data_IF_544177251075
#
_entry.id   IF_544177251075
#
_cell.length_a   1.000
_cell.length_b   1.000
_cell.length_c   1.000
_cell.angle_alpha   90.00
_cell.angle_beta   90.00
_cell.angle_gamma   90.00
#
_symmetry.space_group_name_H-M   'P 1'
#
loop_
_entity.id
_entity.type
_entity.pdbx_description
1 polymer ?
#
# COMPACT_ATOMS: atom_id res chain seq x y z
N UNK A 1 10.98 -19.34 -25.45
CA UNK A 1 10.45 -18.23 -25.83
C UNK A 1 8.82 -18.78 -26.27
N UNK A 2 8.23 -20.02 -26.26
CA UNK A 2 6.95 -20.28 -25.79
C UNK A 2 6.34 -20.28 -24.40
N UNK A 3 7.02 -20.07 -23.36
CA UNK A 3 6.44 -20.31 -21.91
C UNK A 3 5.93 -18.48 -21.55
N UNK A 4 7.15 -17.93 -21.87
CA UNK A 4 7.22 -16.30 -21.70
C UNK A 4 5.54 -15.56 -22.36
N UNK A 5 5.23 -16.08 -23.59
CA UNK A 5 4.43 -15.88 -24.25
C UNK A 5 2.90 -16.11 -23.79
N UNK A 6 3.04 -17.24 -22.87
CA UNK A 6 1.29 -17.48 -22.04
C UNK A 6 1.17 -16.55 -20.77
N UNK A 7 2.70 -16.20 -20.28
CA UNK A 7 2.02 -15.49 -18.96
C UNK A 7 1.57 -13.86 -19.12
N UNK A 8 2.13 -13.32 -20.97
CA UNK A 8 1.80 -11.70 -21.19
C UNK A 8 -0.07 -12.25 -21.67
N UNK A 9 -0.69 -12.77 -21.02
CA UNK A 9 -2.28 -13.06 -21.43
C UNK A 9 -2.46 -12.04 -21.60
N UNK A 10 -3.70 -11.20 -22.35
CA UNK A 10 -4.16 -9.98 -22.40
C UNK A 10 -4.78 -10.03 -21.04
N UNK A 11 -5.34 -10.94 -20.21
CA UNK A 11 -5.98 -10.57 -18.53
C UNK A 11 -4.79 -9.78 -18.00
N UNK A 12 -3.36 -10.60 -17.87
CA UNK A 12 -2.54 -10.35 -17.36
C UNK A 12 -2.08 -8.48 -17.67
N UNK A 13 -2.04 -8.63 -18.32
CA UNK A 13 -1.51 -6.92 -18.96
C UNK A 13 -3.18 -5.95 -18.75
N UNK A 14 -3.93 -6.13 -18.54
CA UNK A 14 -5.55 -5.73 -18.42
C UNK A 14 -5.42 -5.29 -16.56
N UNK A 15 -4.68 -6.28 -15.95
CA UNK A 15 -4.09 -6.54 -14.34
C UNK A 15 -3.53 -5.23 -14.05
N UNK A 16 -2.52 -5.83 -15.24
CA UNK A 16 -1.32 -4.93 -14.47
C UNK A 16 -1.96 -3.24 -14.93
N UNK A 17 -2.29 -3.13 -15.68
CA UNK A 17 -2.89 -1.62 -16.34
C UNK A 17 -3.80 -0.97 -15.17
N UNK A 18 -4.99 -2.14 -14.81
CA UNK A 18 -5.74 -1.34 -13.68
C UNK A 18 -4.81 -1.19 -12.17
N UNK A 19 -3.92 -1.97 -11.51
CA UNK A 19 -3.06 -1.91 -10.56
C UNK A 19 -1.99 -0.35 -10.83
N UNK A 20 -1.87 -0.17 -12.41
CA UNK A 20 -1.02 1.01 -12.31
C UNK A 20 -1.68 2.48 -12.19
N UNK A 21 -2.90 2.37 -13.04
CA UNK A 21 -3.92 3.62 -12.40
C UNK A 21 -4.22 3.32 -11.70
N UNK A 22 -4.82 2.46 -10.30
CA UNK A 22 -4.92 2.59 -8.91
C UNK A 22 -4.43 3.09 -8.76
N UNK A 23 -3.17 2.76 -8.12
CA UNK A 23 -1.81 2.97 -7.39
C UNK A 23 -1.62 4.85 -8.04
N UNK A 24 -1.56 4.57 -9.26
CA UNK A 24 -1.12 6.11 -9.80
C UNK A 24 -1.62 6.73 -8.97
N UNK A 25 -3.22 6.71 -9.21
CA UNK A 25 -3.72 8.42 -8.89
C UNK A 25 -3.75 8.39 -7.66
N UNK A 26 -3.95 7.79 -6.28
CA UNK A 26 -3.68 6.99 -5.10
C UNK A 26 -2.37 7.87 -4.57
N UNK A 27 -1.96 7.45 -5.01
CA UNK A 27 -0.24 8.23 -5.11
C UNK A 27 0.20 9.54 -5.12
N UNK A 28 -0.48 10.22 -6.22
CA UNK A 28 -0.74 11.43 -6.30
C UNK A 28 -1.54 12.44 -5.70
N UNK A 29 -2.84 11.71 -4.86
CA UNK A 29 -3.46 12.72 -4.13
C UNK A 29 -2.94 13.35 -2.86
N UNK A 30 -1.22 13.42 -2.56
CA UNK A 30 -0.31 13.95 -1.89
C UNK A 30 -0.08 15.23 -2.26
N UNK A 31 -0.31 15.17 -3.63
CA UNK A 31 0.42 16.85 -4.07
C UNK A 31 -0.95 17.91 -4.40
N UNK A 32 -2.31 17.39 -3.64
CA UNK A 32 -3.08 17.80 -3.81
C UNK A 32 -3.47 18.96 -2.26
N UNK A 33 -2.68 18.28 -1.57
CA UNK A 33 -2.76 18.59 -0.23
C UNK A 33 -2.90 20.32 0.33
N UNK A 34 -2.08 20.99 -0.11
CA UNK A 34 -1.93 22.03 0.02
C UNK A 34 -3.08 23.21 -1.01
N UNK A 35 -2.95 22.90 -2.18
CA UNK A 35 -3.68 23.88 -3.39
C UNK A 35 -5.12 23.32 -2.61
N UNK A 36 -5.31 22.24 -1.84
CA UNK A 36 -7.10 21.89 -1.62
C UNK A 36 -7.30 22.71 -0.41
N UNK A 37 -6.17 22.74 0.69
CA UNK A 37 -6.57 22.91 1.92
C UNK A 37 -6.32 25.07 1.50
N UNK A 38 -5.70 25.63 1.04
CA UNK A 38 -5.40 27.04 0.63
C UNK A 38 -6.67 27.06 0.15
N UNK A 39 -7.54 26.55 -1.20
CA UNK A 39 -9.03 27.12 -1.23
C UNK A 39 -10.21 27.15 -0.97
N UNK A 40 -9.42 26.44 0.51
CA UNK A 40 -11.44 26.12 1.57
C UNK A 40 -10.51 27.45 2.65
N UNK A 41 -9.27 27.77 3.06
CA UNK A 41 -8.81 28.69 3.46
C UNK A 41 -8.90 27.85 5.04
N UNK A 42 -9.21 26.57 4.99
CA UNK A 42 -8.41 25.35 5.95
C UNK A 42 -7.44 25.11 6.56
N UNK A 43 -6.92 24.77 7.51
CA UNK A 43 -5.95 23.60 7.94
C UNK A 43 -5.40 23.05 6.98
N UNK A 44 -4.30 21.94 7.19
CA UNK A 44 -3.64 20.45 6.42
C UNK A 44 -4.80 19.77 7.13
N UNK A 45 -4.91 19.54 8.19
CA UNK A 45 -5.43 18.34 8.60
C UNK A 45 -6.82 18.21 8.37
N UNK A 46 -7.83 18.57 7.73
CA UNK A 46 -8.72 18.66 6.99
C UNK A 46 -8.77 17.77 6.11
N UNK A 47 -7.90 18.03 5.03
CA UNK A 47 -7.79 17.06 3.96
C UNK A 47 -6.78 15.97 4.33
N UNK A 48 -5.98 15.96 5.27
CA UNK A 48 -5.10 15.06 5.73
C UNK A 48 -5.91 14.48 6.29
N UNK A 49 -7.22 14.47 7.04
CA UNK A 49 -8.27 13.78 7.55
C UNK A 49 -8.80 12.88 6.70
N UNK A 50 -9.14 13.25 5.47
CA UNK A 50 -10.08 12.79 4.38
C UNK A 50 -8.82 11.77 4.40
N UNK A 51 -7.81 12.09 3.67
CA UNK A 51 -6.64 11.00 3.08
C UNK A 51 -6.74 9.76 4.13
N UNK A 52 -6.44 9.87 5.35
CA UNK A 52 -6.19 9.44 6.27
C UNK A 52 -7.63 8.06 6.41
N UNK A 53 -9.04 8.84 6.44
CA UNK A 53 -10.38 7.98 6.62
C UNK A 53 -9.99 7.17 5.14
N UNK A 54 -9.03 7.34 4.07
CA UNK A 54 -9.07 7.08 2.48
C UNK A 54 -8.34 5.88 3.01
N UNK A 55 -7.17 5.32 3.98
CA UNK A 55 -6.46 4.25 4.28
C UNK A 55 -7.55 3.44 5.30
N UNK A 56 -7.90 3.64 5.97
CA UNK A 56 -8.78 3.01 6.96
C UNK A 56 -10.09 2.52 6.39
N UNK A 57 -10.66 3.26 5.94
CA UNK A 57 -12.02 2.28 4.34
C UNK A 57 -11.60 1.49 3.48
N UNK A 58 -10.02 1.57 2.93
CA UNK A 58 -9.02 0.72 2.49
C UNK A 58 -9.37 -0.61 2.90
N UNK A 59 -8.66 -0.70 4.23
CA UNK A 59 -8.20 -1.38 5.15
C UNK A 59 -9.54 -2.62 5.48
N UNK A 60 -10.45 -1.81 6.17
CA UNK A 60 -11.79 -2.09 6.54
C UNK A 60 -12.69 -3.13 5.20
N UNK A 61 -12.39 -2.08 4.51
CA UNK A 61 -13.23 -3.08 3.18
C UNK A 61 -12.69 -3.60 2.01
N UNK A 62 -11.45 -3.88 2.38
CA UNK A 62 -10.36 -5.30 1.64
C UNK A 62 -11.11 -6.14 2.09
N UNK A 63 -11.23 -6.89 3.32
CA UNK A 63 -11.77 -8.34 3.55
C UNK A 63 -13.12 -8.61 2.49
N UNK A 64 -13.99 -7.53 2.78
CA UNK A 64 -15.14 -7.22 2.31
C UNK A 64 -15.71 -7.52 0.61
N UNK A 65 -14.65 -6.70 -0.18
CA UNK A 65 -14.31 -6.53 -1.67
C UNK A 65 -13.64 -7.91 -2.03
N UNK A 66 -12.64 -8.63 -1.19
CA UNK A 66 -11.88 -9.95 -1.84
C UNK A 66 -13.27 -11.16 -1.25
N UNK A 67 -13.90 -11.16 -0.24
CA UNK A 67 -15.14 -11.86 -0.12
C UNK A 67 -16.40 -11.92 -1.28
N UNK A 68 -16.77 -10.94 -1.35
CA UNK A 68 -17.51 -10.48 -2.60
C UNK A 68 -17.15 -10.63 -4.09
N UNK A 69 -15.49 -10.57 -4.21
CA UNK A 69 -14.99 -11.19 -5.55
C UNK A 69 -14.79 -12.85 -5.70
N UNK A 70 -14.88 -13.13 -4.44
CA UNK A 70 -14.69 -14.54 -4.71
C UNK A 70 -16.36 -15.44 -4.73
N UNK A 71 -16.85 -14.84 -4.02
CA UNK A 71 -19.22 -15.29 -3.98
C UNK A 71 -19.63 -14.88 -5.45
N UNK A 72 -19.38 -12.95 -5.91
CA UNK A 72 -20.31 -12.81 -7.20
C UNK A 72 -19.22 -12.96 -8.19
N UNK A 73 -17.77 -12.72 -8.29
CA UNK A 73 -17.11 -12.37 -9.52
C UNK A 73 -16.51 -11.23 -9.27
N UNK A 74 -14.60 -11.40 -9.48
CA UNK A 74 -14.14 -10.64 -9.28
C UNK A 74 -14.36 -8.72 -10.34
N UNK A 75 -15.35 -9.19 -11.52
CA UNK A 75 -15.54 -8.02 -12.23
C UNK A 75 -16.31 -7.64 -12.05
N UNK A 76 -17.22 -7.52 -11.04
CA UNK A 76 -18.14 -6.84 -10.58
C UNK A 76 -17.72 -6.08 -9.35
N UNK A 77 -16.72 -6.45 -8.82
CA UNK A 77 -16.35 -5.60 -7.85
C UNK A 77 -15.57 -4.52 -8.35
N UNK A 78 -14.77 -5.28 -9.42
CA UNK A 78 -13.57 -3.87 -10.07
C UNK A 78 -14.66 -2.94 -10.61
N UNK A 79 -15.84 -3.32 -11.53
CA UNK A 79 -16.87 -2.25 -11.81
C UNK A 79 -17.26 -1.26 -10.69
N UNK A 80 -17.72 -1.64 -9.17
CA UNK A 80 -18.29 -0.90 -8.56
C UNK A 80 -17.24 -0.51 -7.83
N UNK A 81 -15.90 -0.83 -7.81
CA UNK A 81 -15.08 -0.20 -7.26
C UNK A 81 -14.38 0.75 -7.86
N UNK A 82 -14.21 0.97 -9.40
CA UNK A 82 -13.77 1.97 -9.78
C UNK A 82 -15.07 2.90 -10.03
N UNK A 83 -16.30 2.65 -10.11
CA UNK A 83 -17.39 3.74 -9.99
C UNK A 83 -17.18 4.35 -8.73
N UNK A 84 -17.31 4.07 -7.41
CA UNK A 84 -16.64 4.34 -6.38
C UNK A 84 -15.53 5.62 -6.45
N UNK A 85 -14.41 4.89 -6.67
CA UNK A 85 -13.19 5.79 -6.90
C UNK A 85 -13.38 6.82 -7.46
N UNK A 86 -14.28 6.73 -8.78
CA UNK A 86 -14.27 7.64 -9.67
C UNK A 86 -15.23 8.92 -9.28
N UNK A 87 -16.28 8.29 -8.55
CA UNK A 87 -17.17 9.21 -7.79
C UNK A 87 -16.50 10.19 -6.41
N UNK A 88 -15.79 9.59 -5.84
CA UNK A 88 -15.57 9.76 -4.74
C UNK A 88 -14.70 10.92 -5.11
N UNK A 89 -13.54 10.95 -6.36
CA UNK A 89 -12.99 11.64 -6.76
C UNK A 89 -13.36 13.34 -7.31
N UNK A 90 -14.28 12.88 -7.65
CA UNK A 90 -15.11 13.82 -8.43
C UNK A 90 -16.20 14.27 -7.55
N UNK A 91 -16.74 13.69 -6.18
CA UNK A 91 -17.52 14.42 -5.11
C UNK A 91 -16.11 15.32 -4.72
N UNK A 92 -14.57 14.67 -4.37
CA UNK A 92 -13.73 16.20 -4.07
C UNK A 92 -13.40 16.95 -4.85
N UNK A 93 -13.51 17.17 -6.20
CA UNK A 93 -13.59 18.30 -6.88
C UNK A 93 -14.65 19.34 -6.81
N UNK A 94 -15.86 18.56 -6.66
CA UNK A 94 -16.94 20.05 -6.87
C UNK A 94 -17.60 19.78 -5.25
N UNK A 95 -16.17 19.55 -4.09
CA UNK A 95 -16.63 19.98 -3.04
C UNK A 95 -16.72 21.08 -2.13
N UNK A 96 -17.53 21.46 -1.23
CA UNK A 96 -18.60 22.87 -1.26
C UNK A 96 -17.95 23.01 0.77
N UNK A 97 -17.40 21.52 1.17
CA UNK A 97 -17.19 21.63 2.52
C UNK A 97 -16.37 20.86 3.13
N UNK A 98 -15.99 20.70 4.34
CA UNK A 98 -15.10 19.64 4.96
C UNK A 98 -15.66 18.02 4.68
N UNK A 99 -17.32 17.97 4.88
CA UNK A 99 -17.76 16.77 4.40
C UNK A 99 -17.65 15.92 3.34
N UNK A 100 -17.99 16.87 2.66
CA UNK A 100 -17.68 16.69 1.02
C UNK A 100 -16.16 15.72 0.69
N UNK A 101 -14.97 16.78 1.37
CA UNK A 101 -13.79 16.05 1.12
C UNK A 101 -13.48 14.94 2.24
N UNK A 102 -14.61 14.27 3.27
CA UNK A 102 -14.80 13.20 4.06
C UNK A 102 -15.07 12.21 3.13
N UNK A 103 -15.59 12.54 2.71
CA UNK A 103 -17.07 11.47 1.63
C UNK A 103 -15.71 11.16 0.48
N UNK A 104 -15.81 11.95 -0.49
CA UNK A 104 -14.97 11.97 -1.58
C UNK A 104 -13.58 11.11 -0.82
N UNK A 105 -12.55 12.52 -1.14
CA UNK A 105 -11.37 11.81 -0.79
C UNK A 105 -11.28 10.63 0.21
N UNK A 106 -11.59 10.50 1.27
CA UNK A 106 -11.90 9.58 2.14
C UNK A 106 -12.87 8.35 1.88
N UNK A 107 -13.66 8.50 2.12
CA UNK A 107 -14.51 6.79 1.95
C UNK A 107 -14.79 6.13 1.12
N UNK A 108 -15.57 7.07 -0.15
CA UNK A 108 -15.60 6.69 -1.41
C UNK A 108 -14.54 6.57 -2.18
N UNK A 109 -13.42 7.14 -2.16
CA UNK A 109 -12.07 6.78 -2.72
C UNK A 109 -11.59 5.32 -2.26
N UNK A 110 -11.41 5.04 -0.75
CA UNK A 110 -10.58 4.32 0.32
C UNK A 110 -12.26 2.88 -0.34
N UNK A 111 -12.92 2.64 0.00
CA UNK A 111 -13.93 1.76 -0.61
C UNK A 111 -13.39 0.98 -1.87
N UNK A 112 -13.53 2.22 -2.93
CA UNK A 112 -13.27 2.43 -4.58
C UNK A 112 -11.28 1.74 -4.30
N UNK A 113 -11.16 2.12 -3.90
CA UNK A 113 -9.23 1.29 -4.20
C UNK A 113 -9.30 -0.65 -3.39
N UNK A 114 -10.16 -0.44 -2.24
CA UNK A 114 -10.12 -1.78 -2.04
C UNK A 114 -11.03 -2.58 -3.13
N UNK A 115 -12.22 -2.26 -3.77
CA UNK A 115 -12.85 -2.93 -4.99
C UNK A 115 -11.24 -3.10 -6.24
N UNK A 116 -10.58 -2.57 -6.66
CA UNK A 116 -10.26 -2.24 -7.43
C UNK A 116 -8.33 -2.46 -6.99
N UNK A 117 -8.01 -2.60 -6.25
CA UNK A 117 -6.41 -2.43 -5.35
C UNK A 117 -5.86 -4.22 -5.38
N UNK A 118 -4.53 -4.08 -5.13
CA UNK A 118 -3.79 -5.69 -4.75
C UNK A 118 -5.14 -6.51 -4.23
N UNK A 119 -5.50 -6.49 -2.92
CA UNK A 119 -6.52 -7.63 -2.21
C UNK A 119 -7.65 -8.19 -3.21
N UNK A 120 -7.90 -7.82 -4.72
CA UNK A 120 -8.94 -8.21 -5.51
C UNK A 120 -8.20 -9.04 -6.62
N UNK A 121 -7.32 -7.57 -7.11
CA UNK A 121 -6.43 -8.03 -8.92
C UNK A 121 -5.58 -8.84 -8.53
N UNK A 122 -4.73 -8.95 -7.16
CA UNK A 122 -3.58 -10.38 -7.42
C UNK A 122 -3.96 -11.68 -6.96
N UNK A 123 -5.10 -12.00 -6.43
CA UNK A 123 -5.67 -13.07 -5.78
C UNK A 123 -6.54 -13.78 -7.61
N UNK A 124 -7.14 -12.62 -8.33
CA UNK A 124 -7.32 -12.89 -9.58
C UNK A 124 -6.25 -13.33 -10.65
N UNK A 125 -5.49 -12.60 -10.38
CA UNK A 125 -4.12 -13.11 -11.60
C UNK A 125 -3.40 -14.66 -10.83
N UNK A 126 -3.61 -14.67 -9.82
CA UNK A 126 -2.83 -16.01 -9.62
C UNK A 126 -3.46 -17.26 -10.09
N UNK A 127 -4.95 -17.09 -10.15
CA UNK A 127 -5.79 -17.34 -10.88
C UNK A 127 -6.07 -18.42 -12.34
N UNK A 128 -5.12 -16.84 -12.94
CA UNK A 128 -5.36 -17.04 -14.18
C UNK A 128 -3.46 -17.96 -15.17
N UNK A 129 -2.77 -18.09 -14.00
CA UNK A 129 -1.52 -18.94 -14.52
C UNK A 129 -1.88 -20.00 -13.56
N UNK A 130 -0.82 -20.71 -14.44
CA UNK A 130 -0.25 -21.82 -13.44
C UNK A 130 -0.13 -21.89 -12.04
N UNK A 131 0.47 -22.77 -11.34
CA UNK A 131 0.66 -22.92 -9.91
C UNK A 131 2.28 -22.58 -9.61
N UNK A 132 3.24 -23.00 -10.69
CA UNK A 132 4.44 -22.72 -10.59
C UNK A 132 4.83 -21.27 -10.85
N UNK A 133 3.79 -20.76 -11.71
CA UNK A 133 3.96 -18.77 -11.80
C UNK A 133 3.22 -18.03 -11.22
N UNK A 134 2.93 -18.53 -10.33
CA UNK A 134 1.91 -17.76 -9.04
C UNK A 134 3.00 -16.42 -8.58
N UNK A 135 3.65 -16.88 -8.65
CA UNK A 135 4.71 -15.72 -7.61
C UNK A 135 5.31 -15.03 -8.64
N UNK A 136 5.35 -15.33 -10.09
CA UNK A 136 6.05 -14.62 -10.47
C UNK A 136 4.87 -13.43 -10.97
N UNK A 137 3.47 -14.30 -11.29
CA UNK A 137 2.38 -13.38 -11.37
C UNK A 137 2.16 -11.77 -10.52
N UNK A 138 1.83 -12.22 -8.99
CA UNK A 138 1.79 -11.64 -7.83
C UNK A 138 3.27 -10.96 -8.20
N UNK A 139 3.91 -10.76 -8.35
CA UNK A 139 5.45 -9.89 -8.82
C UNK A 139 5.28 -8.82 -9.38
N UNK A 140 4.88 -9.19 -10.86
CA UNK A 140 4.30 -8.41 -12.08
C UNK A 140 3.24 -7.30 -11.73
N UNK A 141 2.13 -8.21 -11.16
CA UNK A 141 0.98 -7.06 -10.76
C UNK A 141 1.56 -6.03 -9.20
N UNK A 142 2.80 -6.51 -8.33
CA UNK A 142 2.63 -5.62 -7.28
C UNK A 142 3.95 -4.90 -8.32
N UNK A 143 4.71 -4.73 -8.90
CA UNK A 143 5.53 -4.10 -9.84
C UNK A 143 5.03 -3.30 -10.44
N UNK A 144 3.65 -3.59 -11.34
CA UNK A 144 2.62 -2.56 -11.71
C UNK A 144 1.87 -1.59 -11.19
N UNK A 145 1.42 -1.93 -10.15
CA UNK A 145 1.45 -0.80 -8.99
C UNK A 145 2.34 0.36 -8.59
N UNK A 146 3.49 0.21 -8.73
CA UNK A 146 4.73 0.64 -7.79
C UNK A 146 5.18 1.75 -9.56
N UNK A 147 5.05 0.97 -10.53
CA UNK A 147 5.05 1.64 -12.04
C UNK A 147 3.91 2.92 -12.11
N UNK A 148 2.71 2.34 -11.59
CA UNK A 148 1.57 3.29 -11.86
C UNK A 148 2.21 4.73 -11.19
N UNK A 149 2.77 4.71 -9.29
CA UNK A 149 3.32 6.00 -9.03
C UNK A 149 4.25 6.58 -9.61
N UNK A 150 5.01 5.96 -10.06
CA UNK A 150 5.69 6.73 -11.15
C UNK A 150 5.47 7.10 -12.17
N UNK A 151 4.58 6.97 -12.78
CA UNK A 151 3.90 7.23 -14.12
C UNK A 151 3.13 8.40 -13.93
N UNK A 152 2.34 8.12 -12.94
CA UNK A 152 0.90 8.98 -12.98
C UNK A 152 0.85 10.31 -11.49
N UNK A 153 2.17 10.10 -10.93
CA UNK A 153 2.51 11.18 -10.35
C UNK A 153 2.81 12.60 -10.90
N UNK A 154 3.93 12.53 -12.49
CA UNK A 154 4.24 13.37 -12.76
C UNK A 154 2.89 14.05 -13.66
N UNK A 155 2.64 13.17 -14.23
CA UNK A 155 1.31 13.32 -14.52
C UNK A 155 0.31 14.15 -14.40
N UNK A 156 -0.05 13.82 -12.66
CA UNK A 156 -1.27 14.52 -12.17
C UNK A 156 -0.63 15.56 -11.68
N UNK A 157 0.54 16.05 -11.61
CA UNK A 157 1.36 17.55 -11.08
C UNK A 157 0.87 18.30 -12.52
N UNK A 158 1.32 17.97 -13.77
CA UNK A 158 0.66 18.56 -15.18
C UNK A 158 -0.41 19.09 -14.49
N UNK A 159 -1.42 18.17 -14.79
CA UNK A 159 -3.11 18.78 -14.61
C UNK A 159 -3.46 19.67 -13.61
N UNK A 160 -2.26 19.35 -12.33
CA UNK A 160 -2.58 20.84 -11.21
C UNK A 160 -2.19 21.88 -11.83
N UNK A 161 -1.04 22.05 -12.20
CA UNK A 161 -0.02 22.81 -13.02
C UNK A 161 -1.05 23.59 -13.87
N UNK A 162 -1.68 22.89 -14.91
CA UNK A 162 -2.59 23.45 -16.60
C UNK A 162 -3.77 23.39 -15.76
N UNK A 163 -4.35 23.08 -14.76
CA UNK A 163 -5.80 23.15 -15.27
C UNK A 163 -6.35 23.27 -13.84
N UNK A 164 -5.66 23.57 -12.51
CA UNK A 164 -6.15 23.74 -11.38
C UNK A 164 -6.37 22.55 -10.42
N UNK A 165 -6.46 21.99 -9.54
CA UNK A 165 -6.77 20.91 -8.69
C UNK A 165 -8.21 20.57 -8.99
N UNK A 166 -9.08 21.29 -9.04
CA UNK A 166 -10.57 20.75 -9.21
C UNK A 166 -10.57 19.99 -10.77
N UNK A 167 -10.34 20.78 -11.75
CA UNK A 167 -10.35 19.58 -12.92
C UNK A 167 -9.53 18.45 -13.16
N UNK A 168 -8.17 18.66 -12.74
CA UNK A 168 -7.15 17.73 -12.49
C UNK A 168 -7.78 16.33 -11.64
N UNK A 169 -8.86 16.71 -10.47
CA UNK A 169 -9.23 15.55 -10.21
C UNK A 169 -10.25 15.13 -10.48
N UNK A 170 -11.48 15.75 -11.71
CA UNK A 170 -12.53 14.94 -12.90
C UNK A 170 -11.65 14.35 -13.80
N UNK A 171 -10.69 14.90 -14.39
CA UNK A 171 -9.59 14.18 -15.18
C UNK A 171 -9.00 12.90 -14.39
N UNK A 172 -8.75 12.86 -13.68
CA UNK A 172 -8.04 11.79 -12.82
C UNK A 172 -9.64 10.65 -12.44
N UNK A 173 -10.68 11.20 -12.22
CA UNK A 173 -12.07 10.46 -11.97
C UNK A 173 -12.39 10.03 -13.51
N UNK A 174 -11.82 10.15 -14.69
CA UNK A 174 -12.65 9.99 -15.76
C UNK A 174 -11.22 8.63 -16.06
N UNK A 175 -9.85 9.18 -15.77
CA UNK A 175 -9.02 7.97 -15.83
C UNK A 175 -9.20 6.24 -14.96
N UNK A 176 -10.25 6.82 -13.69
CA UNK A 176 -10.04 5.83 -13.20
C UNK A 176 -11.38 5.05 -13.82
N UNK A 177 -12.62 5.62 -14.48
CA UNK A 177 -13.44 4.87 -14.82
C UNK A 177 -13.44 3.81 -15.93
N UNK A 178 -11.63 4.74 -16.82
CA UNK A 178 -11.37 3.60 -17.79
C UNK A 178 -10.94 1.67 -17.12
N UNK A 179 -10.74 1.99 -15.91
CA UNK A 179 -10.23 0.40 -15.03
C UNK A 179 -11.68 -0.43 -15.61
N UNK A 180 -12.67 0.07 -15.41
CA UNK A 180 -14.54 -0.81 -16.02
C UNK A 180 -13.98 -1.64 -17.47
N UNK A 181 -13.28 -0.97 -18.35
CA UNK A 181 -13.08 -1.29 -19.89
C UNK A 181 -11.79 -2.63 -18.96
N UNK A 182 -11.59 -2.85 -18.34
CA UNK A 182 -10.39 -3.94 -18.32
C UNK A 182 -10.99 -5.22 -17.19
N UNK A 183 -12.73 -4.93 -16.98
CA UNK A 183 -13.36 -5.68 -15.73
C UNK A 183 -13.56 -7.23 -16.41
N UNK A 184 -14.15 -6.85 -17.75
CA UNK A 184 -14.58 -8.35 -18.28
C UNK A 184 -13.61 -9.32 -18.57
N UNK A 185 -12.55 -8.90 -18.19
CA UNK A 185 -11.23 -9.94 -18.52
C UNK A 185 -11.12 -11.12 -17.48
N UNK A 186 -11.85 -10.30 -16.15
CA UNK A 186 -11.84 -11.39 -15.09
C UNK A 186 -12.76 -12.30 -14.96
N UNK A 187 -13.92 -12.16 -15.59
CA UNK A 187 -15.47 -12.80 -16.10
C UNK A 187 -15.11 -14.79 -15.78
N UNK A 188 -14.25 -14.89 -16.33
CA UNK A 188 -14.05 -16.26 -16.67
C UNK A 188 -13.15 -17.31 -15.74
N UNK A 189 -13.45 -16.84 -14.45
CA UNK A 189 -12.65 -17.44 -13.35
C UNK A 189 -13.30 -18.21 -12.31
N UNK A 190 -13.27 -19.71 -12.50
CA UNK A 190 -14.06 -20.35 -11.61
C UNK A 190 -13.04 -20.39 -10.64
N UNK A 191 -13.24 -20.29 -9.28
CA UNK A 191 -12.07 -21.05 -8.23
C UNK A 191 -11.37 -22.85 -8.32
N UNK A 192 -9.83 -22.34 -9.31
CA UNK A 192 -9.72 -23.20 -8.80
C UNK A 192 -9.25 -23.94 -7.70
N UNK A 193 -9.85 -25.09 -6.61
CA UNK A 193 -9.67 -25.77 -5.54
C UNK A 193 -8.37 -25.94 -5.64
N UNK A 194 -7.40 -25.24 -5.87
CA UNK A 194 -6.47 -25.94 -5.32
C UNK A 194 -6.51 -26.69 -3.84
N UNK A 195 -6.15 -28.12 -3.43
CA UNK A 195 -6.00 -29.01 -2.44
C UNK A 195 -4.97 -28.75 -1.93
N UNK A 196 -5.06 -27.89 -0.34
CA UNK A 196 -4.26 -27.70 0.53
C UNK A 196 -4.56 -29.14 1.42
N UNK A 197 -4.01 -30.55 0.90
CA UNK A 197 -4.43 -31.27 1.20
C UNK A 197 -3.20 -31.92 2.53
N UNK A 198 -2.21 -31.28 2.95
CA UNK A 198 -1.31 -31.87 4.05
C UNK A 198 -1.24 -30.80 5.26
N UNK A 199 -1.99 -29.74 5.53
CA UNK A 199 -2.10 -29.33 6.21
C UNK A 199 -2.70 -29.87 7.32
N UNK A 200 -2.16 -29.80 9.20
CA UNK A 200 -3.47 -30.29 10.04
C UNK A 200 -4.62 -29.42 9.99
N UNK A 201 -5.75 -30.79 10.14
CA UNK A 201 -7.25 -30.16 10.28
C UNK A 201 -7.71 -28.80 11.38
N UNK A 202 -7.55 -27.68 10.81
CA UNK A 202 -7.85 -26.59 11.94
C UNK A 202 -9.06 -25.86 11.32
N UNK A 203 -10.07 -25.22 12.22
CA UNK A 203 -11.15 -24.17 11.52
C UNK A 203 -10.27 -22.70 11.78
N UNK A 204 -11.18 -22.07 11.14
CA UNK A 204 -11.02 -20.33 11.22
C UNK A 204 -10.84 -19.99 12.83
N UNK A 205 -11.17 -20.67 13.73
CA UNK A 205 -11.16 -19.68 15.27
C UNK A 205 -10.66 -20.28 16.29
N UNK A 206 -9.85 -21.69 15.62
CA UNK A 206 -8.49 -22.05 15.75
C UNK A 206 -7.77 -21.36 15.99
N UNK A 207 -7.26 -20.83 14.26
CA UNK A 207 -6.52 -20.44 13.87
C UNK A 207 -5.91 -18.98 14.33
N UNK A 208 -7.08 -18.24 14.44
CA UNK A 208 -7.39 -16.99 15.01
C UNK A 208 -7.10 -16.87 16.76
N UNK A 209 -7.70 -18.24 17.45
CA UNK A 209 -7.04 -18.60 18.69
C UNK A 209 -5.17 -18.91 18.86
N UNK A 210 -4.83 -19.56 17.93
CA UNK A 210 -3.24 -19.66 18.14
C UNK A 210 -2.85 -18.68 17.71
N UNK A 211 -2.90 -18.11 16.67
CA UNK A 211 -1.91 -16.35 16.47
C UNK A 211 -2.28 -15.91 17.43
N UNK A 212 -3.26 -15.46 18.21
CA UNK A 212 -4.11 -14.18 19.50
C UNK A 212 -2.92 -14.46 20.28
N UNK A 213 -2.56 -15.85 20.77
CA UNK A 213 -1.83 -16.07 22.02
C UNK A 213 -0.44 -16.09 21.29
N UNK A 214 0.16 -16.08 20.23
CA UNK A 214 1.33 -16.33 19.66
C UNK A 214 1.97 -14.37 19.89
N UNK A 215 3.00 -14.22 20.88
CA UNK A 215 3.31 -13.38 21.30
C UNK A 215 4.23 -12.40 19.88
N UNK A 216 5.15 -13.26 19.28
CA UNK A 216 5.53 -12.62 17.80
C UNK A 216 5.09 -12.26 16.68
N UNK A 217 3.43 -12.99 16.59
CA UNK A 217 3.00 -12.56 15.71
C UNK A 217 1.95 -10.44 16.03
N UNK A 218 1.87 -10.65 17.48
CA UNK A 218 1.66 -9.09 17.81
C UNK A 218 3.04 -7.97 17.38
N UNK A 219 4.02 -8.81 18.13
CA UNK A 219 5.29 -7.73 17.38
C UNK A 219 5.53 -7.85 15.99
N UNK A 220 4.80 -8.77 14.84
CA UNK A 220 4.73 -8.68 13.87
C UNK A 220 3.57 -7.73 12.90
N UNK A 221 2.71 -7.33 13.82
CA UNK A 221 1.18 -6.59 13.66
C UNK A 221 1.82 -5.30 14.13
N UNK A 222 2.44 -4.94 15.30
CA UNK A 222 3.02 -3.68 15.52
C UNK A 222 4.37 -3.34 14.87
N UNK A 223 5.19 -3.69 13.91
CA UNK A 223 5.94 -3.79 13.33
C UNK A 223 5.14 -2.73 11.98
N UNK A 224 4.40 -3.83 11.35
CA UNK A 224 3.60 -3.13 9.84
C UNK A 224 2.72 -2.33 10.18
N UNK A 225 2.38 -1.30 11.49
CA UNK A 225 1.77 -0.29 12.06
C UNK A 225 2.81 0.82 11.41
N UNK A 226 4.25 0.50 12.11
CA UNK A 226 5.23 1.64 11.41
C UNK A 226 5.59 1.70 9.90
N UNK A 227 4.95 0.54 9.43
CA UNK A 227 5.43 0.64 7.51
C UNK A 227 4.60 1.62 6.96
N UNK A 228 3.10 0.85 7.12
CA UNK A 228 1.76 2.09 7.31
C UNK A 228 1.60 3.95 7.24
N UNK A 229 2.48 3.81 8.86
CA UNK A 229 2.24 5.13 9.09
C UNK A 229 3.39 6.00 8.75
N UNK A 230 4.65 5.52 8.45
CA UNK A 230 5.49 6.39 7.77
C UNK A 230 5.34 6.13 6.01
N UNK A 231 5.03 5.07 5.77
CA UNK A 231 4.52 5.31 3.83
C UNK A 231 3.53 6.18 4.08
N UNK A 232 2.53 6.37 4.24
CA UNK A 232 1.69 7.40 4.08
C UNK A 232 1.61 8.74 4.60
N UNK A 233 2.38 8.73 5.80
CA UNK A 233 3.03 10.20 6.01
C UNK A 233 3.67 10.75 5.05
N UNK A 234 4.49 10.20 3.91
CA UNK A 234 5.76 10.59 3.24
C UNK A 234 4.91 11.00 1.71
N UNK A 235 3.99 9.74 1.75
CA UNK A 235 3.12 10.15 0.37
C UNK A 235 2.69 11.34 0.22
N UNK A 236 1.74 11.84 1.49
CA UNK A 236 0.92 12.59 1.64
C UNK A 236 1.69 14.04 1.70
N UNK A 237 2.59 14.08 3.00
CA UNK A 237 2.96 15.13 3.44
C UNK A 237 4.37 16.12 2.72
N UNK A 238 5.16 14.84 2.11
CA UNK A 238 6.50 15.32 1.75
C UNK A 238 6.14 16.10 0.35
N UNK A 239 5.17 15.76 -0.84
CA UNK A 239 4.85 17.53 -1.32
C UNK A 239 4.75 18.72 -0.62
N UNK A 240 3.51 18.56 0.00
CA UNK A 240 3.73 20.31 1.04
C UNK A 240 4.92 20.69 1.83
N UNK A 241 5.66 19.85 2.34
CA UNK A 241 6.90 19.71 2.98
C UNK A 241 8.21 20.48 2.53
N UNK A 242 8.10 19.65 1.13
CA UNK A 242 9.12 20.56 0.12
C UNK A 242 8.59 21.71 -0.73
N UNK A 243 7.34 22.13 -0.83
CA UNK A 243 6.95 23.50 -0.88
C UNK A 243 7.09 24.12 0.27
N UNK A 244 6.93 23.99 1.35
CA UNK A 244 7.48 24.59 2.40
C UNK A 244 8.75 25.42 2.28
N UNK A 245 9.66 24.29 1.81
CA UNK A 245 10.89 24.35 2.03
C UNK A 245 11.77 25.09 0.58
N UNK A 246 10.37 25.85 0.16
CA UNK A 246 11.02 26.60 -1.18
C UNK A 246 11.09 26.38 -2.42
N UNK A 247 11.04 24.52 -2.89
CA UNK A 247 11.03 23.85 -3.99
C UNK A 247 9.39 23.90 -4.72
N UNK A 248 10.22 23.77 -6.19
CA UNK A 248 9.04 23.45 -7.16
C UNK A 248 8.22 22.42 -6.96
N UNK A 249 7.47 22.06 -7.05
CA UNK A 249 6.16 21.31 -7.74
C UNK A 249 6.91 20.00 -8.13
N UNK A 250 7.40 20.29 -8.93
CA UNK A 250 8.56 19.24 -10.11
C UNK A 250 9.34 18.26 -9.18
N UNK A 251 10.03 18.60 -8.03
CA UNK A 251 10.62 18.22 -6.89
C UNK A 251 10.03 17.12 -6.48
N UNK A 252 8.75 17.90 -5.59
CA UNK A 252 8.19 16.64 -5.04
C UNK A 252 7.09 15.48 -6.04
N UNK A 253 6.92 16.00 -6.93
CA UNK A 253 6.83 14.85 -7.84
C UNK A 253 7.44 13.87 -8.34
N UNK A 254 8.96 14.28 -8.39
CA UNK A 254 10.22 13.56 -8.79
C UNK A 254 10.55 12.56 -7.66
N UNK A 255 10.58 13.43 -6.47
CA UNK A 255 10.90 12.74 -5.44
C UNK A 255 10.27 11.44 -5.31
N UNK A 256 8.53 11.54 -5.28
CA UNK A 256 7.53 10.30 -4.96
C UNK A 256 7.72 9.14 -6.12
N UNK A 257 8.19 9.78 -7.32
CA UNK A 257 8.42 8.97 -8.42
C UNK A 257 9.68 8.13 -8.43
N UNK A 258 10.49 8.54 -8.30
CA UNK A 258 12.28 8.17 -7.80
C UNK A 258 11.71 7.08 -6.60
N UNK A 259 10.49 7.30 -5.68
CA UNK A 259 10.62 6.41 -4.73
C UNK A 259 9.93 5.54 -5.42
N UNK A 260 8.96 5.26 -5.78
CA UNK A 260 8.00 4.15 -6.81
C UNK A 260 8.65 3.26 -8.21
N UNK A 261 9.65 3.88 -8.60
CA UNK A 261 10.81 3.30 -9.18
C UNK A 261 11.62 2.56 -8.41
N UNK A 262 11.83 3.37 -7.53
CA UNK A 262 12.87 2.44 -6.62
C UNK A 262 12.71 1.02 -5.73
N UNK A 263 11.11 1.15 -5.36
CA UNK A 263 10.02 0.21 -4.53
C UNK A 263 9.77 -0.92 -5.66
N UNK A 264 10.20 -0.86 -7.21
CA UNK A 264 10.10 -2.42 -7.91
C UNK A 264 11.09 -2.90 -7.41
N UNK A 265 12.32 -2.43 -7.43
CA UNK A 265 13.83 -2.79 -7.32
C UNK A 265 13.91 -3.47 -6.01
N UNK A 266 13.25 -3.08 -4.83
CA UNK A 266 13.57 -2.81 -3.24
C UNK A 266 12.36 -4.13 -3.03
N UNK A 267 11.00 -4.15 -3.83
CA UNK A 267 10.28 -5.53 -2.98
C UNK A 267 10.58 -6.63 -3.52
N UNK A 268 11.32 -6.51 -5.07
CA UNK A 268 11.85 -8.01 -5.95
C UNK A 268 12.94 -8.27 -4.82
N UNK A 269 13.94 -7.42 -5.00
CA UNK A 269 15.07 -7.77 -4.22
C UNK A 269 14.65 -8.34 -2.71
N UNK A 270 14.16 -7.93 -1.58
CA UNK A 270 13.36 -8.34 -0.78
C UNK A 270 12.25 -9.36 -0.73
N UNK A 271 11.81 -9.95 -1.44
CA UNK A 271 10.88 -11.17 -1.95
C UNK A 271 12.13 -12.22 -2.00
N UNK A 272 12.99 -12.14 -2.92
CA UNK A 272 13.85 -13.12 -2.98
C UNK A 272 15.01 -13.15 -1.94
N UNK A 273 15.32 -12.50 -1.14
CA UNK A 273 16.11 -12.52 0.17
C UNK A 273 15.47 -13.29 1.11
N UNK A 274 14.14 -12.95 1.08
CA UNK A 274 13.11 -13.74 2.03
C UNK A 274 13.25 -15.20 1.94
N UNK A 275 13.74 -15.66 1.01
CA UNK A 275 13.71 -17.33 0.46
C UNK A 275 14.53 -17.77 0.91
N UNK A 276 16.04 -16.80 0.63
CA UNK A 276 17.36 -17.17 1.19
C UNK A 276 17.56 -16.90 2.66
N UNK A 277 17.00 -16.16 3.23
CA UNK A 277 17.85 -15.57 4.50
C UNK A 277 16.43 -15.68 5.69
N UNK A 278 16.65 -15.61 6.75
CA UNK A 278 15.73 -15.48 7.97
C UNK A 278 15.02 -13.60 7.52
N UNK A 279 13.48 -13.33 7.93
CA UNK A 279 12.77 -12.71 7.45
C UNK A 279 12.88 -11.47 8.31
N UNK A 280 13.09 -12.08 9.46
CA UNK A 280 13.05 -10.77 11.02
C UNK A 280 14.53 -10.14 10.84
N UNK A 281 15.42 -10.73 10.32
CA UNK A 281 16.37 -9.87 10.06
C UNK A 281 16.31 -8.95 8.97
N UNK A 282 15.97 -9.50 7.74
CA UNK A 282 15.32 -8.65 6.72
C UNK A 282 14.89 -7.19 7.33
N UNK A 283 14.20 -7.51 7.89
CA UNK A 283 12.65 -6.42 8.39
C UNK A 283 13.52 -5.76 9.58
N UNK A 284 14.21 -6.45 10.58
CA UNK A 284 15.17 -5.47 11.25
C UNK A 284 16.02 -4.60 10.46
N UNK A 285 16.50 -5.17 9.66
CA UNK A 285 17.11 -4.17 8.47
C UNK A 285 16.39 -3.02 7.86
N UNK A 286 15.56 -3.30 7.27
CA UNK A 286 14.67 -2.31 6.57
C UNK A 286 14.32 -1.11 7.31
N UNK A 287 13.84 -1.49 8.76
CA UNK A 287 13.23 -0.34 9.36
C UNK A 287 14.49 0.03 10.21
N UNK A 288 15.26 -0.30 10.74
CA UNK A 288 17.06 0.25 10.91
C UNK A 288 17.33 1.18 10.10
N UNK A 289 17.30 0.34 8.53
CA UNK A 289 17.90 1.79 7.50
C UNK A 289 16.80 2.87 7.13
N UNK A 290 15.68 2.40 7.52
CA UNK A 290 14.21 3.62 7.19
C UNK A 290 14.69 5.06 8.61
N UNK A 291 14.60 4.34 9.83
CA UNK A 291 15.26 5.06 10.56
C UNK A 291 16.60 5.91 10.80
N UNK A 292 17.90 4.96 10.08
CA UNK A 292 18.93 6.23 9.81
C UNK A 292 18.44 6.74 8.64
N UNK A 293 18.47 6.94 7.65
CA UNK A 293 17.80 7.09 6.40
C UNK A 293 16.96 8.58 6.30
N UNK A 294 15.61 8.35 7.46
CA UNK A 294 15.15 9.68 8.01
C UNK A 294 15.94 10.74 8.88
N UNK A 295 16.44 9.46 9.62
CA UNK A 295 17.48 10.87 10.63
C UNK A 295 18.56 11.98 9.46
N UNK A 296 18.96 11.11 8.69
CA UNK A 296 20.07 11.80 8.00
C UNK A 296 19.86 12.65 6.96
N UNK A 297 17.92 12.40 7.14
CA UNK A 297 17.64 13.56 5.48
C UNK A 297 17.33 14.48 6.79
N UNK A 298 17.01 14.83 8.37
CA UNK A 298 16.31 15.74 9.03
C UNK A 298 17.76 16.33 9.34
N UNK A 299 19.03 15.89 9.05
CA UNK A 299 20.31 16.47 9.93
C UNK A 299 20.95 16.99 8.85
N UNK A 300 20.82 16.48 7.68
CA UNK A 300 21.60 17.38 6.43
C UNK A 300 21.01 18.29 5.45
N UNK A 301 21.20 19.25 5.28
CA UNK A 301 20.51 20.91 4.99
C UNK A 301 19.65 20.33 3.51
N UNK A 302 18.66 20.40 3.30
CA UNK A 302 18.27 19.72 2.49
C UNK A 302 18.05 20.91 1.08
N UNK A 303 18.23 19.99 0.44
CA UNK A 303 19.02 20.21 -1.48
C UNK A 303 18.10 19.65 -2.05
N UNK A 304 17.69 19.49 -3.31
CA UNK A 304 17.48 18.81 -4.24
C UNK A 304 17.93 17.49 -3.98
N UNK A 305 19.66 17.69 -4.04
CA UNK A 305 20.03 16.42 -4.27
C UNK A 305 20.32 15.49 -3.26
N UNK A 306 19.69 15.92 -1.55
CA UNK A 306 19.52 14.96 -0.16
C UNK A 306 18.15 14.62 -0.50
N UNK A 307 17.05 15.37 -1.14
CA UNK A 307 15.43 15.21 -1.50
C UNK A 307 15.68 13.72 -1.99
N UNK A 308 16.38 13.90 -3.59
CA UNK A 308 16.85 12.54 -4.75
C UNK A 308 17.34 11.46 -3.79
N UNK A 309 18.32 12.03 -3.03
CA UNK A 309 19.03 10.70 -2.35
C UNK A 309 17.83 10.07 -1.59
N UNK A 310 17.11 10.81 -0.44
CA UNK A 310 16.33 10.02 0.78
C UNK A 310 15.31 9.32 -0.09
N UNK A 311 14.67 9.89 -1.21
CA UNK A 311 13.70 9.33 -2.08
C UNK A 311 14.35 8.02 -2.94
N UNK A 312 15.45 7.77 -2.90
CA UNK A 312 16.08 6.83 -3.67
C UNK A 312 16.17 5.39 -2.62
N UNK A 313 17.09 6.13 -1.09
CA UNK A 313 17.02 4.84 -0.52
C UNK A 313 15.40 4.57 -0.03
N UNK A 314 15.04 5.51 0.62
CA UNK A 314 13.03 5.35 0.97
C UNK A 314 12.59 4.44 -0.08
N UNK A 315 12.84 4.36 -1.67
CA UNK A 315 12.30 3.90 -2.26
C UNK A 315 12.49 2.22 -2.31
N UNK A 316 14.13 2.06 -2.43
CA UNK A 316 14.28 0.87 -2.25
C UNK A 316 13.95 -0.23 -0.90
N UNK A 317 13.65 1.00 0.47
CA UNK A 317 13.29 0.19 1.48
C UNK A 317 11.67 0.39 1.31
N UNK A 318 11.09 0.86 0.48
CA UNK A 318 9.37 0.97 0.17
C UNK A 318 8.79 -0.02 1.14
N UNK A 319 8.27 -0.38 0.17
CA UNK A 319 7.14 -2.11 0.22
C UNK A 319 7.98 -3.20 0.66
N UNK A 320 9.69 -3.11 0.56
CA UNK A 320 10.24 -3.96 0.70
C UNK A 320 9.88 -4.73 2.03
N UNK A 321 9.01 -4.41 3.33
CA UNK A 321 8.62 -5.38 4.55
C UNK A 321 7.38 -6.04 3.88
N UNK A 322 6.57 -6.11 2.68
CA UNK A 322 5.81 -6.57 2.46
C UNK A 322 6.39 -8.34 2.36
N UNK A 323 7.02 -8.40 1.28
CA UNK A 323 6.98 -10.02 0.94
C UNK A 323 7.79 -10.78 2.66
N UNK A 324 8.69 -10.10 3.36
CA UNK A 324 9.13 -10.67 4.60
C UNK A 324 8.20 -11.46 5.95
N UNK A 325 7.24 -9.91 5.59
CA UNK A 325 6.15 -9.88 6.51
C UNK A 325 4.59 -11.42 6.53
N UNK A 326 4.35 -11.06 5.30
CA UNK A 326 3.51 -12.16 4.58
C UNK A 326 4.40 -13.82 4.45
N UNK A 327 5.40 -13.46 4.48
CA UNK A 327 6.19 -15.12 4.54
C UNK A 327 6.64 -15.26 5.79
N UNK A 328 6.69 -14.38 7.13
CA UNK A 328 6.74 -15.28 8.51
C UNK A 328 5.30 -15.12 8.90
N UNK A 329 3.83 -14.76 8.13
CA UNK A 329 2.78 -15.47 8.69
C UNK A 329 2.60 -17.00 8.14
N UNK A 330 3.09 -16.60 6.78
CA UNK A 330 3.01 -17.76 6.19
C UNK A 330 3.73 -19.65 6.95
N UNK A 331 4.97 -18.84 7.44
CA UNK A 331 6.03 -19.73 8.03
C UNK A 331 5.34 -20.40 9.40
N UNK A 332 4.96 -19.39 10.16
CA UNK A 332 4.84 -19.58 11.72
C UNK A 332 3.26 -20.14 11.53
N UNK A 333 2.23 -19.96 10.86
CA UNK A 333 0.75 -20.42 10.81
C UNK A 333 0.36 -20.97 9.65
N UNK A 334 1.21 -21.68 8.80
CA UNK A 334 0.96 -22.39 7.48
C UNK A 334 0.14 -21.03 6.36
N UNK A 335 -0.62 -22.22 5.41
CA UNK A 335 -0.65 -21.25 4.34
C UNK A 335 -2.24 -21.47 4.58
N UNK A 336 -3.09 -22.29 5.11
CA UNK A 336 -4.61 -22.53 4.76
C UNK A 336 -5.30 -21.24 5.86
N UNK A 337 -4.92 -20.18 6.47
CA UNK A 337 -5.43 -18.81 7.38
C UNK A 337 -4.75 -18.24 6.95
N UNK A 338 -3.69 -18.06 5.67
CA UNK A 338 -2.41 -17.06 6.20
C UNK A 338 -3.50 -15.62 5.51
N UNK A 339 -4.51 -16.11 4.56
CA UNK A 339 -5.51 -14.71 4.12
C UNK A 339 -5.84 -13.78 4.98
N UNK A 340 -6.51 -14.69 5.77
CA UNK A 340 -7.17 -13.69 7.39
C UNK A 340 -6.18 -13.43 8.00
N UNK A 341 -5.34 -13.82 8.94
CA UNK A 341 -3.86 -13.52 9.57
C UNK A 341 -3.11 -12.32 9.06
N UNK A 342 -3.19 -12.52 7.79
CA UNK A 342 -2.21 -11.38 7.02
C UNK A 342 -2.69 -10.06 7.03
N UNK A 343 -4.26 -10.56 6.51
CA UNK A 343 -5.01 -9.39 6.55
C UNK A 343 -5.51 -8.48 8.09
N UNK A 344 -5.25 -9.24 9.21
CA UNK A 344 -5.17 -8.18 10.41
C UNK A 344 -4.19 -7.48 10.44
N UNK A 345 -2.69 -8.17 10.12
CA UNK A 345 -1.37 -7.77 9.74
C UNK A 345 -1.65 -6.13 9.11
N UNK A 346 -2.37 -6.58 8.23
CA UNK A 346 -2.38 -5.58 6.91
C UNK A 346 -3.54 -4.05 7.26
N UNK A 347 -4.80 -4.60 8.20
CA UNK A 347 -5.37 -3.49 8.88
C UNK A 347 -4.36 -2.99 9.64
N UNK A 348 -4.04 -3.14 10.88
CA UNK A 348 -2.90 -2.48 11.53
C UNK A 348 -2.01 -1.76 10.72
N UNK A 349 -1.30 -2.25 9.32
CA UNK A 349 -0.84 -0.84 8.74
C UNK A 349 -1.55 -0.21 8.14
N UNK A 350 -2.91 -0.57 7.78
CA UNK A 350 -3.80 0.98 7.39
C UNK A 350 -4.22 1.57 8.81
N UNK A 351 -4.45 1.13 9.81
CA UNK A 351 -4.00 2.07 10.88
C UNK A 351 -3.14 2.99 11.61
N UNK A 352 -1.75 2.65 10.91
CA UNK A 352 -0.59 3.20 10.82
C UNK A 352 -0.78 4.27 9.89
N UNK A 353 -0.97 3.97 8.72
CA UNK A 353 -1.14 4.47 7.75
C UNK A 353 -2.27 5.86 7.87
N UNK A 354 -3.79 5.80 8.36
CA UNK A 354 -4.48 6.83 9.07
C UNK A 354 -3.89 7.42 10.35
N UNK A 355 -3.01 7.01 11.02
CA UNK A 355 -2.15 7.86 12.11
C UNK A 355 -0.97 8.93 11.54
N UNK A 356 -0.43 8.28 10.75
CA UNK A 356 0.46 8.99 9.85
C UNK A 356 0.26 10.28 9.21
N UNK A 357 -0.77 9.96 8.70
CA UNK A 357 -1.38 11.09 7.13
C UNK A 357 -2.01 12.24 8.23
N UNK A 358 -3.04 12.00 9.23
CA UNK A 358 -3.75 12.45 10.01
C UNK A 358 -2.77 13.56 11.13
N UNK A 359 -1.95 12.92 11.38
CA UNK A 359 -1.07 13.78 12.88
C UNK A 359 0.12 14.64 11.82
N UNK A 360 0.43 13.88 11.02
CA UNK A 360 1.12 14.65 9.73
C UNK A 360 0.17 16.50 9.71
N UNK A 361 -0.85 16.08 9.69
CA UNK A 361 -1.58 17.53 9.61
C UNK A 361 -1.97 18.17 10.50
N UNK A 362 -2.68 17.75 11.41
CA UNK A 362 -2.46 18.14 12.39
C UNK A 362 -1.83 19.23 13.29
N UNK A 363 -0.03 17.98 13.34
CA UNK A 363 0.61 18.61 14.17
C UNK A 363 1.51 19.55 13.31
N UNK A 364 1.23 19.99 11.99
CA UNK A 364 1.73 21.15 11.11
C UNK A 364 0.72 21.66 11.53
N UNK A 365 -0.43 22.07 12.26
CA UNK A 365 -1.28 23.05 12.01
C UNK A 365 -1.38 23.72 13.09
N UNK A 366 -0.92 22.73 14.81
CA UNK A 366 -0.83 22.89 15.60
C UNK A 366 0.64 23.77 16.26
N UNK A 367 2.14 23.62 15.53
CA UNK A 367 3.17 23.84 15.07
C UNK A 367 3.68 24.80 14.36
N UNK A 368 3.08 24.59 13.37
CA UNK A 368 4.04 25.53 12.00
C UNK A 368 4.86 24.43 11.41
N UNK A 369 5.32 22.75 11.66
CA UNK A 369 6.18 22.59 11.51
C UNK A 369 5.57 20.58 11.22
N UNK A 370 6.36 20.23 10.35
CA UNK A 370 7.00 18.95 10.38
C UNK A 370 7.59 17.74 10.92
N UNK A 371 8.25 18.32 11.89
CA UNK A 371 9.85 18.31 12.29
C UNK A 371 9.10 17.18 13.49
N UNK A 372 8.29 16.78 14.33
CA UNK A 372 8.10 16.18 15.45
C UNK A 372 7.11 15.15 14.15
N UNK A 373 6.89 15.06 13.53
CA UNK A 373 6.38 13.82 12.82
C UNK A 373 7.27 13.36 12.57
N UNK A 374 8.36 13.86 11.61
CA UNK A 374 9.64 13.30 11.04
C UNK A 374 10.47 12.37 12.18
N UNK A 375 10.78 13.19 13.28
CA UNK A 375 11.57 12.79 14.50
C UNK A 375 10.67 11.27 15.24
N UNK A 376 9.11 11.34 15.51
CA UNK A 376 8.81 10.19 15.73
C UNK A 376 8.72 9.04 14.72
N UNK A 377 8.54 9.19 13.21
CA UNK A 377 8.55 7.97 12.38
C UNK A 377 10.11 7.48 12.59
N UNK A 378 11.09 8.61 12.58
CA UNK A 378 12.05 7.78 12.89
C UNK A 378 12.17 6.90 14.37
N UNK A 379 11.69 7.03 15.06
CA UNK A 379 12.01 6.74 16.83
C UNK A 379 11.34 4.93 16.70
N UNK A 380 9.98 5.38 16.11
CA UNK A 380 9.25 3.95 16.22
C UNK A 380 9.92 2.90 14.97
N UNK A 381 10.37 3.80 14.06
CA UNK A 381 11.01 2.61 12.96
C UNK A 381 12.67 1.78 13.68
N UNK A 382 13.11 2.71 14.87
CA UNK A 382 14.30 1.93 15.24
C UNK A 382 14.07 1.47 16.24
N UNK A 383 12.42 1.75 16.88
CA UNK A 383 12.12 0.24 18.18
C UNK A 383 11.64 -0.86 17.64
N UNK A 384 10.84 -0.48 16.20
CA UNK A 384 10.70 -1.75 15.16
C UNK A 384 11.84 -2.41 14.44
N UNK A 385 12.66 -1.89 14.60
CA UNK A 385 13.95 -2.65 14.13
C UNK A 385 14.43 -3.70 15.00
N UNK A 386 14.32 -3.24 16.14
CA UNK A 386 14.45 -3.64 17.55
C UNK A 386 13.50 -4.98 17.90
N UNK A 387 12.24 -4.58 17.43
CA UNK A 387 11.54 -5.18 18.18
C UNK A 387 11.30 -6.92 17.18
N UNK A 388 11.70 -6.62 16.04
CA UNK A 388 11.98 -7.73 15.27
C UNK A 388 13.08 -8.48 15.39
N UNK A 389 14.17 -8.15 16.09
CA UNK A 389 14.97 -9.27 16.65
C UNK A 389 14.43 -10.22 17.40
N UNK A 390 13.82 -9.74 18.35
CA UNK A 390 13.11 -10.64 19.10
C UNK A 390 11.85 -11.68 18.28
N UNK A 391 11.37 -11.63 17.32
CA UNK A 391 10.85 -12.59 16.76
C UNK A 391 11.06 -13.84 16.36
N UNK A 392 10.73 -14.52 16.96
CA UNK A 392 10.98 -16.32 16.65
C UNK A 392 9.97 -16.48 15.05
N UNK A 393 10.48 -17.03 14.25
CA UNK A 393 10.15 -17.77 13.27
C UNK A 393 9.61 -18.83 12.89
N UNK A 394 10.09 -19.64 14.32
CA UNK A 394 9.66 -21.13 14.36
C UNK A 394 7.84 -21.27 13.63
N UNK A 395 7.75 -22.36 13.22
CA UNK A 395 6.38 -22.47 12.99
C UNK A 395 5.62 -22.72 14.31
N UNK A 396 4.24 -22.47 14.58
CA UNK A 396 3.71 -22.65 15.68
C UNK A 396 3.61 -24.52 16.19
N UNK A 397 3.41 -25.06 16.91
CA UNK A 397 3.62 -26.43 17.61
C UNK A 397 2.92 -27.35 16.71
N UNK A 398 1.12 -26.86 16.57
CA UNK A 398 0.68 -27.77 15.13
C UNK A 398 1.65 -28.06 13.97
N UNK A 399 1.96 -27.33 13.64
CA UNK A 399 2.51 -27.58 12.70
C UNK A 399 4.40 -28.59 12.36
N UNK A 400 5.02 -28.25 13.71
CA UNK A 400 6.31 -28.59 14.33
C UNK A 400 5.91 -29.98 14.36
N UNK A 401 4.76 -30.66 15.04
CA UNK A 401 4.62 -31.62 15.19
C UNK A 401 3.88 -32.78 13.91
N UNK A 402 3.23 -31.86 13.08
CA UNK A 402 3.07 -32.65 11.77
C UNK A 402 4.30 -33.29 10.92
N UNK A 403 5.25 -32.52 11.02
CA UNK A 403 6.82 -32.61 10.36
C UNK A 403 7.18 -33.53 10.98
N UNK A 404 6.94 -33.92 12.28
CA UNK A 404 7.57 -34.94 12.89
C UNK A 404 7.30 -36.45 12.91
N UNK A 405 5.78 -36.24 12.36
CA UNK A 405 5.17 -37.61 11.56
C UNK A 405 5.05 -38.11 10.47
N UNK A 406 5.98 -37.64 9.45
CA UNK A 406 6.35 -37.69 8.21
C UNK A 406 7.58 -38.26 8.35
#
# INVERSE_FOLDING_TARGET
MSQYKKLLSFSIIAACILLTINFGFRSSLGLFLKPVSESFGYGREIFAFSLALQNLFWGLFQPLAGAIADKYGTSKVIIVGSILYALGLYITATADGFLDLHLGAGILIGMGIAGTGLGVVLPAMARMVRPEKRAMALGIGTAAGSAGQFIFIPIAREFLVAYGWQMALVIMAIGTLSMILFAPTFKKQKASSSKIEDEPKQNLREALSEASNHIHYWLLIAGFFVCGFQLAFITVHMPAYLSDNGFDSSVAAASLSIIGLCNIIGSLAAGHLSGLYSKKWILAFIYGARSIVIVLFLIIPITTFTVYAFSFATGLLWLATVPPTSGLVAQMFGLKYMGTLYGIVFLNHQIGSFSGVWLGGYLFDTTGSYDQVWWWAAIIAAITAIIHVFIDERPAERLRLAEKVI
#
